data_IF_552868521758
#
_entry.id   IF_552868521758
#
_cell.length_a   1.000
_cell.length_b   1.000
_cell.length_c   1.000
_cell.angle_alpha   90.00
_cell.angle_beta   90.00
_cell.angle_gamma   90.00
#
_symmetry.space_group_name_H-M   'P 1'
#
loop_
_entity.id
_entity.type
_entity.pdbx_description
1 polymer ?
#
# COMPACT_ATOMS: atom_id res chain seq x y z
N UNK A 1 18.06 4.80 -13.68
CA UNK A 1 17.80 5.24 -11.91
C UNK A 1 16.59 5.42 -12.19
N UNK A 2 15.58 4.48 -11.47
CA UNK A 2 14.32 4.64 -11.84
C UNK A 2 13.81 5.29 -10.68
N UNK A 3 12.77 6.55 -10.85
CA UNK A 3 12.58 7.65 -10.10
C UNK A 3 11.53 6.96 -8.83
N UNK A 4 11.75 7.99 -8.11
CA UNK A 4 11.11 7.17 -6.53
C UNK A 4 9.40 6.82 -7.04
N UNK A 5 8.78 8.45 -7.75
CA UNK A 5 7.68 8.25 -8.06
C UNK A 5 7.18 6.09 -8.69
N UNK A 6 8.17 6.42 -10.15
CA UNK A 6 8.04 4.90 -10.66
C UNK A 6 8.11 3.80 -9.25
N UNK A 7 8.66 4.01 -8.78
CA UNK A 7 8.95 2.85 -7.28
C UNK A 7 7.85 2.62 -6.94
N UNK A 8 7.24 3.55 -5.71
CA UNK A 8 6.01 3.11 -5.51
C UNK A 8 4.67 3.59 -6.12
N UNK A 9 4.79 3.79 -7.66
CA UNK A 9 3.67 3.44 -8.31
C UNK A 9 3.47 1.63 -8.11
N UNK A 10 4.78 0.89 -9.22
CA UNK A 10 5.01 -0.09 -9.27
C UNK A 10 4.83 -1.43 -7.98
N UNK A 11 5.44 -0.55 -7.10
CA UNK A 11 5.26 -1.94 -5.42
C UNK A 11 4.37 -1.44 -4.55
N UNK A 12 3.25 -0.39 -4.70
CA UNK A 12 2.55 0.34 -3.93
C UNK A 12 0.89 0.58 -4.50
N UNK A 13 1.46 1.37 -5.37
CA UNK A 13 -0.33 2.03 -6.24
C UNK A 13 -0.89 0.84 -7.30
N UNK A 14 -0.44 0.04 -7.65
CA UNK A 14 -0.50 -0.96 -8.90
C UNK A 14 -1.05 -2.15 -7.87
N UNK A 15 -0.14 -2.74 -7.04
CA UNK A 15 -0.64 -3.72 -6.21
C UNK A 15 -2.10 -3.47 -5.77
N UNK A 16 -2.68 -2.00 -4.87
CA UNK A 16 -3.28 -2.02 -3.76
C UNK A 16 -4.26 -2.21 -4.78
N UNK A 17 -4.30 -0.98 -6.03
CA UNK A 17 -5.34 -0.70 -7.15
C UNK A 17 -6.04 -2.15 -7.42
N UNK A 18 -5.39 -3.29 -7.83
CA UNK A 18 -5.48 -4.81 -8.18
C UNK A 18 -6.07 -5.29 -7.19
N UNK A 19 -5.76 -5.08 -5.86
CA UNK A 19 -6.09 -5.87 -4.65
C UNK A 19 -7.57 -5.07 -3.93
N UNK A 20 -7.88 -3.79 -4.69
CA UNK A 20 -9.48 -3.23 -4.79
C UNK A 20 -10.37 -3.59 -5.50
N UNK A 21 -9.78 -4.08 -6.54
CA UNK A 21 -10.67 -5.48 -7.81
C UNK A 21 -10.73 -5.96 -7.03
N UNK A 22 -9.75 -7.06 -7.01
CA UNK A 22 -10.34 -8.16 -6.23
C UNK A 22 -11.44 -8.15 -5.10
N UNK A 23 -11.42 -7.37 -4.20
CA UNK A 23 -12.28 -6.92 -3.34
C UNK A 23 -13.71 -6.40 -3.35
N UNK A 24 -13.77 -5.92 -4.97
CA UNK A 24 -15.29 -4.99 -5.43
C UNK A 24 -15.62 -6.17 -6.09
N UNK A 25 -15.31 -7.42 -6.98
CA UNK A 25 -15.79 -8.59 -7.71
C UNK A 25 -16.06 -9.59 -6.93
N UNK A 26 -15.58 -9.30 -5.52
CA UNK A 26 -16.13 -10.43 -4.15
C UNK A 26 -16.94 -10.16 -3.48
N UNK A 27 -17.55 -8.61 -3.54
CA UNK A 27 -18.60 -8.25 -2.20
C UNK A 27 -17.90 -7.71 -1.29
N UNK A 28 -16.27 -7.36 -0.80
CA UNK A 28 -15.55 -7.29 0.26
C UNK A 28 -15.76 -6.02 0.23
N UNK A 29 -16.87 -5.41 0.72
CA UNK A 29 -16.88 -3.86 0.77
C UNK A 29 -16.11 -3.14 1.99
N UNK A 30 -15.85 -4.01 2.90
CA UNK A 30 -15.32 -2.75 4.03
C UNK A 30 -13.91 -2.82 3.58
N UNK A 31 -13.41 -3.82 3.11
CA UNK A 31 -11.56 -4.15 2.70
C UNK A 31 -11.43 -3.23 1.21
N UNK A 32 -12.52 -3.19 0.80
CA UNK A 32 -12.26 -2.05 -0.76
C UNK A 32 -12.03 -0.97 -0.31
N UNK A 33 -13.37 -0.63 0.28
CA UNK A 33 -12.84 0.97 1.55
C UNK A 33 -12.51 1.45 1.82
N UNK A 34 -11.53 0.40 2.75
CA UNK A 34 -10.07 0.75 2.99
C UNK A 34 -8.88 0.94 2.37
N UNK A 35 -8.80 0.17 1.78
CA UNK A 35 -7.62 0.04 0.91
C UNK A 35 -8.18 1.12 -0.07
N UNK A 36 -9.12 1.26 -0.69
CA UNK A 36 -9.39 2.43 -1.53
C UNK A 36 -8.89 3.87 -0.69
N UNK A 37 -9.53 4.05 0.68
CA UNK A 37 -8.96 4.77 1.22
C UNK A 37 -7.10 5.35 1.21
N UNK A 38 -6.79 3.96 1.27
CA UNK A 38 -5.32 3.93 1.45
C UNK A 38 -4.43 4.32 0.11
N UNK A 39 -5.20 4.20 -1.46
CA UNK A 39 -5.10 4.59 -2.88
C UNK A 39 -5.17 6.13 -3.20
N UNK A 40 -5.89 6.90 -1.96
CA UNK A 40 -5.50 8.50 -1.60
C UNK A 40 -4.60 8.96 -1.49
N UNK A 41 -3.88 8.62 -0.34
CA UNK A 41 -2.60 9.09 0.05
C UNK A 41 -1.50 8.48 -1.09
N UNK A 42 -1.65 7.70 -1.98
CA UNK A 42 -0.78 7.86 -2.87
C UNK A 42 -1.28 8.21 -4.18
N UNK A 43 -2.32 9.06 -4.33
CA UNK A 43 -2.56 10.20 -5.28
C UNK A 43 -1.14 10.87 -5.37
N UNK A 44 -0.11 11.40 -5.00
CA UNK A 44 0.82 12.04 -5.45
C UNK A 44 1.71 11.61 -4.91
N UNK A 45 2.43 10.66 -5.59
CA UNK A 45 3.47 9.65 -5.42
C UNK A 45 5.03 10.37 -4.98
N UNK A 46 5.00 11.57 -5.44
CA UNK A 46 6.11 12.48 -5.15
C UNK A 46 6.22 13.23 -3.81
N UNK A 47 5.17 13.30 -2.88
CA UNK A 47 4.88 13.62 -1.81
C UNK A 47 5.35 12.42 -0.76
N UNK A 48 6.61 12.05 -0.16
CA UNK A 48 7.12 11.53 0.34
C UNK A 48 6.38 11.16 1.83
N UNK A 49 5.89 12.38 2.35
CA UNK A 49 5.30 12.46 3.40
C UNK A 49 3.71 11.23 3.33
N UNK A 50 3.14 11.23 2.07
CA UNK A 50 2.04 10.84 2.09
C UNK A 50 2.24 9.04 1.66
N UNK A 51 3.45 9.36 1.03
CA UNK A 51 3.99 7.73 1.07
C UNK A 51 4.02 7.41 2.15
N UNK A 52 4.98 7.58 3.22
CA UNK A 52 5.00 7.37 4.76
C UNK A 52 3.50 7.16 5.55
N UNK A 53 2.65 7.58 5.26
CA UNK A 53 1.38 8.02 5.91
C UNK A 53 0.42 6.85 5.17
N UNK A 54 0.93 6.29 3.53
CA UNK A 54 0.31 5.04 3.24
C UNK A 54 0.99 3.90 3.69
N UNK A 55 1.99 3.88 3.74
CA UNK A 55 2.60 2.83 4.65
C UNK A 55 2.48 2.68 5.89
N UNK A 56 1.99 3.71 6.86
CA UNK A 56 1.19 3.59 8.01
C UNK A 56 0.25 2.79 8.71
N UNK A 57 -0.82 3.69 7.16
CA UNK A 57 -2.29 3.26 7.07
C UNK A 57 -2.29 1.56 6.98
N UNK A 58 -1.27 1.39 5.70
CA UNK A 58 -1.24 -0.67 4.89
C UNK A 58 -1.24 -1.60 6.59
N UNK A 59 0.14 -0.91 7.34
CA UNK A 59 0.24 -1.54 8.68
C UNK A 59 -0.89 -1.27 9.40
N UNK A 60 -2.08 -0.60 9.90
CA UNK A 60 -3.32 -0.94 10.41
C UNK A 60 -3.84 -2.32 10.03
N UNK A 61 -4.07 -2.37 8.74
CA UNK A 61 -5.42 -3.62 8.04
C UNK A 61 -4.80 -4.74 9.00
N UNK A 62 -3.25 -4.89 9.64
CA UNK A 62 -3.67 -6.47 10.64
C UNK A 62 -4.45 -5.62 11.44
N UNK A 63 -5.06 -5.10 12.03
CA UNK A 63 -5.66 -4.80 13.59
C UNK A 63 -7.36 -4.80 13.40
N UNK A 64 -7.67 -4.67 12.25
CA UNK A 64 -9.01 -4.19 11.82
C UNK A 64 -10.29 -5.27 11.75
N UNK A 65 -9.44 -6.63 11.78
CA UNK A 65 -10.70 -7.78 11.86
C UNK A 65 -10.89 -8.08 10.60
N UNK A 66 -10.11 -7.65 9.57
CA UNK A 66 -11.22 -8.02 8.18
C UNK A 66 -10.51 -9.54 7.95
N UNK A 67 -11.15 -10.28 7.31
CA UNK A 67 -11.09 -11.73 6.98
C UNK A 67 -10.47 -12.19 5.28
N UNK A 68 -9.09 -11.95 5.14
CA UNK A 68 -8.79 -12.06 3.46
C UNK A 68 -9.07 -13.76 3.77
N UNK A 69 -8.83 -13.76 2.41
CA UNK A 69 -8.74 -15.23 1.70
C UNK A 69 -6.95 -15.20 1.66
N UNK A 70 -6.68 -16.61 1.50
CA UNK A 70 -5.13 -17.13 1.19
C UNK A 70 -4.32 -16.26 0.77
N UNK A 71 -5.12 -16.14 -0.79
CA UNK A 71 -4.18 -15.40 -1.99
C UNK A 71 -4.29 -14.03 -1.64
N UNK A 72 -5.64 -13.31 -1.28
CA UNK A 72 -5.67 -11.52 -0.65
C UNK A 72 -4.47 -11.38 0.59
N UNK A 73 -4.03 -12.29 1.30
CA UNK A 73 -3.64 -11.92 2.36
C UNK A 73 -1.87 -12.25 1.77
N UNK A 74 -1.94 -12.81 0.91
CA UNK A 74 -0.18 -13.12 0.34
C UNK A 74 -0.10 -11.91 -0.58
N UNK A 75 -1.28 -11.17 -0.86
CA UNK A 75 -0.82 -9.86 -1.67
C UNK A 75 -0.60 -9.16 -0.55
N UNK A 76 -1.49 -8.58 0.59
CA UNK A 76 -1.09 -7.80 1.52
C UNK A 76 0.34 -7.94 2.03
N UNK A 77 0.59 -9.28 2.68
CA UNK A 77 2.01 -9.21 3.19
C UNK A 77 3.14 -8.76 2.22
N UNK A 78 2.88 -9.10 1.15
CA UNK A 78 4.04 -8.88 -0.30
C UNK A 78 4.01 -7.07 -0.41
N UNK A 79 2.67 -6.22 -0.52
CA UNK A 79 2.78 -4.93 -0.50
C UNK A 79 3.44 -4.16 1.06
N UNK A 80 2.98 -5.04 2.14
CA UNK A 80 3.49 -4.38 3.50
C UNK A 80 4.94 -4.41 3.67
N UNK A 81 5.77 -5.61 3.16
CA UNK A 81 7.22 -5.84 2.71
C UNK A 81 7.69 -4.76 1.93
N UNK A 82 6.97 -4.34 1.03
CA UNK A 82 7.22 -3.34 -0.28
C UNK A 82 7.68 -2.04 0.63
N UNK A 83 6.07 -1.90 1.58
CA UNK A 83 5.91 -0.16 1.78
C UNK A 83 7.10 -0.32 2.92
N UNK A 84 7.54 -1.05 3.82
CA UNK A 84 8.58 -1.53 4.68
C UNK A 84 10.09 -0.86 4.23
N UNK A 85 10.11 -1.77 3.30
CA UNK A 85 11.14 -1.70 2.55
C UNK A 85 11.35 -0.14 1.81
N UNK A 86 10.76 0.43 1.51
CA UNK A 86 10.46 2.05 0.63
C UNK A 86 10.40 2.83 1.79
N UNK A 87 9.98 2.86 3.18
CA UNK A 87 10.05 3.78 4.52
C UNK A 87 11.10 3.85 4.97
N UNK A 88 11.98 2.55 4.90
CA UNK A 88 13.55 2.40 5.19
C UNK A 88 14.37 3.33 4.22
N UNK A 89 14.52 2.99 3.30
CA UNK A 89 14.75 3.62 2.12
C UNK A 89 14.78 5.25 2.04
N UNK A 90 13.85 5.71 2.40
CA UNK A 90 13.65 7.46 2.31
C UNK A 90 14.30 7.69 3.64
N UNK A 91 14.13 6.51 4.85
CA UNK A 91 14.61 7.38 5.92
C UNK A 91 15.76 7.27 6.13
N UNK A 92 16.54 6.43 5.13
CA UNK A 92 18.08 6.36 5.29
C UNK A 92 18.77 7.66 4.11
N UNK A 93 17.59 7.99 2.89
CA UNK A 93 18.21 8.91 1.88
C UNK A 93 18.12 10.28 2.82
N UNK A 94 16.87 10.45 3.41
CA UNK A 94 17.06 11.68 3.82
C UNK A 94 18.53 12.53 5.49
N UNK A 95 19.51 11.57 5.34
CA UNK A 95 20.56 11.40 6.38
C UNK A 95 21.75 11.92 5.91
N UNK A 96 22.01 12.26 4.51
CA UNK A 96 23.08 13.00 3.92
C UNK A 96 22.88 14.76 3.38
#
# INVERSE_FOLDING_TARGET
MQEFHEIVDARLTQPILKLCHDFADRGAHEEYTYFAGVLNLLADPNDEEMVLAATIELSRCAFLGFEYTEDARLKIDKILEDAIDLAHTMSASGAN
#
